data_IF_850206358793
#
_entry.id   IF_850206358793
#
_cell.length_a   1.000
_cell.length_b   1.000
_cell.length_c   1.000
_cell.angle_alpha   90.00
_cell.angle_beta   90.00
_cell.angle_gamma   90.00
#
_symmetry.space_group_name_H-M   'P 1'
#
loop_
_entity.id
_entity.type
_entity.pdbx_description
1 polymer ?
#
# COMPACT_ATOMS: atom_id res chain seq x y z
N UNK A 1 -22.77 23.44 18.85
CA UNK A 1 -22.62 22.03 18.44
C UNK A 1 -20.93 21.43 17.84
N UNK A 2 -20.11 21.41 18.31
CA UNK A 2 -19.20 21.17 17.32
C UNK A 2 -18.97 20.15 16.29
N UNK A 3 -18.67 21.25 15.32
CA UNK A 3 -18.58 20.29 13.73
C UNK A 3 -17.44 19.10 13.94
N UNK A 4 -18.21 17.83 13.54
CA UNK A 4 -17.36 17.00 13.50
C UNK A 4 -16.24 16.78 12.23
N UNK A 5 -14.85 17.27 12.92
CA UNK A 5 -13.68 16.91 11.81
C UNK A 5 -13.58 16.18 11.28
N UNK A 6 -13.83 16.16 10.28
CA UNK A 6 -13.16 14.70 9.51
C UNK A 6 -11.65 14.89 9.30
N UNK A 7 -10.55 13.83 9.97
CA UNK A 7 -9.13 13.81 9.92
C UNK A 7 -9.41 11.91 9.90
N UNK A 8 -8.80 11.16 8.50
CA UNK A 8 -8.38 10.28 8.05
C UNK A 8 -7.45 10.01 6.89
N UNK A 9 -6.33 9.25 7.54
CA UNK A 9 -5.63 8.86 6.19
C UNK A 9 -5.63 7.52 5.74
N UNK A 10 -5.65 6.87 4.71
CA UNK A 10 -5.51 5.86 4.11
C UNK A 10 -4.40 5.89 3.08
N UNK A 11 -3.76 5.25 3.41
CA UNK A 11 -2.37 5.06 2.30
C UNK A 11 -1.49 3.56 2.10
N UNK A 12 -0.88 3.25 0.87
CA UNK A 12 -0.46 2.23 0.73
C UNK A 12 0.92 2.63 0.24
N UNK A 13 1.95 1.43 0.65
CA UNK A 13 3.43 2.24 0.65
C UNK A 13 4.46 1.34 1.22
N UNK A 14 6.11 1.13 0.90
CA UNK A 14 7.00 0.57 1.12
C UNK A 14 7.52 0.94 2.46
N UNK A 15 8.11 0.48 3.56
CA UNK A 15 8.81 0.13 4.42
C UNK A 15 10.13 1.03 4.00
N UNK A 16 10.71 1.98 4.39
CA UNK A 16 12.40 2.27 4.14
C UNK A 16 13.49 2.04 4.66
N UNK A 17 12.70 1.46 5.74
CA UNK A 17 13.49 1.48 6.76
C UNK A 17 12.95 0.49 7.64
N UNK A 18 14.11 -0.90 8.86
CA UNK A 18 13.04 -1.45 9.37
C UNK A 18 12.62 -0.76 10.61
N UNK A 19 11.32 -1.56 11.02
CA UNK A 19 10.42 -0.64 12.43
C UNK A 19 11.64 -0.67 13.21
N UNK A 20 11.07 0.65 14.39
CA UNK A 20 11.87 0.80 15.14
C UNK A 20 10.88 0.86 16.86
N UNK A 21 11.31 -0.24 17.07
CA UNK A 21 9.98 -0.42 18.55
C UNK A 21 10.74 0.31 19.89
N UNK A 22 9.86 0.92 20.41
CA UNK A 22 10.50 1.42 21.86
C UNK A 22 9.20 1.19 22.88
N UNK A 23 9.40 1.42 24.18
CA UNK A 23 8.40 1.23 25.12
C UNK A 23 8.89 2.66 25.88
N UNK A 24 7.08 3.33 25.79
CA UNK A 24 7.15 5.21 26.71
C UNK A 24 7.38 4.94 28.39
N UNK A 25 7.89 5.34 28.75
CA UNK A 25 7.79 5.54 30.32
C UNK A 25 6.41 4.96 31.42
N UNK A 26 5.24 5.07 30.39
CA UNK A 26 4.11 4.55 30.66
C UNK A 26 3.95 3.02 30.11
N UNK A 27 4.59 2.28 29.98
CA UNK A 27 5.06 1.03 29.59
C UNK A 27 4.30 0.93 28.01
N UNK A 28 3.60 1.62 27.51
CA UNK A 28 2.96 1.43 26.29
C UNK A 28 4.27 1.55 24.87
N UNK A 29 3.83 0.24 24.07
CA UNK A 29 5.16 0.08 23.10
C UNK A 29 4.54 1.01 22.06
N UNK A 30 5.81 1.37 21.48
CA UNK A 30 5.26 2.25 20.22
C UNK A 30 6.29 1.59 19.13
N UNK A 31 5.76 1.70 17.81
CA UNK A 31 6.57 1.15 16.51
C UNK A 31 6.56 2.10 15.43
N UNK A 32 7.76 3.04 15.37
CA UNK A 32 8.39 4.15 14.31
C UNK A 32 7.98 3.55 13.19
N UNK A 33 7.25 3.76 11.73
CA UNK A 33 7.80 3.40 10.62
C UNK A 33 7.72 4.23 9.72
N UNK A 34 8.73 4.46 8.76
CA UNK A 34 9.01 5.42 7.69
C UNK A 34 8.68 4.73 6.31
N UNK A 35 7.24 5.11 5.66
CA UNK A 35 6.27 4.56 4.65
C UNK A 35 6.35 5.69 3.21
N UNK A 36 7.40 5.34 2.00
CA UNK A 36 7.51 5.44 0.97
C UNK A 36 6.17 5.37 0.07
N UNK A 37 5.80 6.45 -0.02
CA UNK A 37 3.96 6.54 -1.34
C UNK A 37 4.25 7.07 -2.41
N UNK A 38 4.85 6.66 -3.33
CA UNK A 38 4.98 7.50 -4.61
C UNK A 38 4.10 7.72 -5.07
N UNK A 39 4.15 9.16 -5.88
CA UNK A 39 2.79 9.71 -6.96
C UNK A 39 3.98 9.93 -7.91
N UNK A 40 3.40 10.11 -9.17
CA UNK A 40 3.82 10.11 -10.57
C UNK A 40 3.54 11.60 -10.86
N UNK A 41 4.29 12.27 -11.60
CA UNK A 41 4.58 14.07 -11.89
C UNK A 41 5.29 14.01 -13.24
N UNK A 42 4.74 15.08 -14.00
CA UNK A 42 5.62 15.19 -15.35
C UNK A 42 6.31 16.13 -15.19
N UNK A 43 8.02 16.01 -15.45
CA UNK A 43 8.74 16.84 -15.19
C UNK A 43 8.67 18.08 -16.68
N UNK A 44 9.72 19.29 -16.26
CA UNK A 44 9.41 19.56 -17.79
C UNK A 44 9.91 19.51 -18.63
N UNK A 45 10.35 18.59 -19.33
CA UNK A 45 10.39 17.70 -20.62
C UNK A 45 9.35 17.04 -21.04
N UNK A 46 8.39 16.49 -20.26
CA UNK A 46 7.30 16.39 -20.49
C UNK A 46 7.36 15.00 -20.30
N UNK A 47 8.33 14.07 -19.47
CA UNK A 47 8.10 13.34 -18.87
C UNK A 47 8.10 12.57 -17.37
N UNK A 48 6.80 11.28 -17.28
CA UNK A 48 6.75 11.10 -16.39
C UNK A 48 7.89 10.44 -15.29
N UNK A 49 8.34 11.16 -14.06
CA UNK A 49 8.60 10.72 -13.32
C UNK A 49 7.95 10.78 -11.82
N UNK A 50 8.85 9.77 -11.16
CA UNK A 50 8.22 8.83 -9.64
C UNK A 50 8.61 10.18 -8.76
N UNK A 51 7.73 10.88 -8.28
CA UNK A 51 7.69 11.67 -7.08
C UNK A 51 7.66 10.73 -5.45
N UNK A 52 8.65 10.06 -4.87
CA UNK A 52 8.22 9.81 -3.29
C UNK A 52 8.38 10.76 -2.48
N UNK A 53 6.58 10.66 -1.69
CA UNK A 53 6.46 11.04 -0.58
C UNK A 53 7.23 9.86 0.65
N UNK A 54 7.60 10.48 1.71
CA UNK A 54 7.94 9.93 2.30
C UNK A 54 7.21 10.05 3.59
N UNK A 55 6.60 9.58 4.29
CA UNK A 55 5.22 9.49 5.79
C UNK A 55 6.14 8.89 7.29
N UNK A 56 6.25 9.56 8.33
CA UNK A 56 6.65 8.82 9.52
C UNK A 56 5.31 8.52 9.96
N UNK A 57 5.25 7.18 10.37
CA UNK A 57 3.94 6.66 10.95
C UNK A 57 4.30 5.94 12.02
N UNK A 58 3.40 6.45 13.47
CA UNK A 58 3.78 5.97 14.41
C UNK A 58 2.26 4.89 14.90
N UNK A 59 2.87 3.77 15.40
CA UNK A 59 1.99 2.43 15.89
C UNK A 59 1.74 2.02 17.48
N UNK A 60 0.69 2.09 17.85
CA UNK A 60 0.50 2.20 19.37
C UNK A 60 0.28 0.30 19.45
N UNK A 61 0.73 -0.20 21.06
CA UNK A 61 0.33 -1.35 21.58
C UNK A 61 0.63 -2.45 20.73
N UNK A 62 -0.21 -3.28 20.80
CA UNK A 62 0.05 -4.31 20.18
C UNK A 62 0.41 -4.80 18.22
N UNK A 63 -0.16 -3.52 17.69
CA UNK A 63 0.37 -3.02 16.63
C UNK A 63 1.46 -3.45 16.04
N UNK A 64 1.37 -2.19 17.17
CA UNK A 64 3.29 -1.51 17.44
C UNK A 64 4.20 -2.66 17.22
N UNK A 65 4.31 -4.01 18.39
CA UNK A 65 4.59 -4.95 18.32
C UNK A 65 4.55 -5.77 17.50
N UNK A 66 3.50 -5.70 16.74
CA UNK A 66 3.30 -6.74 15.28
C UNK A 66 4.05 -6.57 14.22
N UNK A 67 4.00 -4.93 14.03
CA UNK A 67 4.79 -3.90 12.82
C UNK A 67 6.12 -5.09 12.74
N UNK A 68 6.74 -4.21 14.59
CA UNK A 68 8.02 -4.80 14.97
C UNK A 68 8.76 -6.10 14.69
N UNK A 69 7.68 -7.39 14.70
CA UNK A 69 8.12 -8.24 15.02
C UNK A 69 8.30 -8.81 12.96
N UNK A 70 6.93 -8.43 12.54
CA UNK A 70 6.59 -9.36 11.10
C UNK A 70 7.21 -8.37 9.68
N UNK A 71 7.43 -6.96 10.02
CA UNK A 71 7.81 -6.32 9.20
C UNK A 71 9.36 -6.00 9.05
N UNK A 72 10.12 -5.86 8.13
CA UNK A 72 11.25 -5.56 7.47
C UNK A 72 11.43 -4.27 6.45
N UNK A 73 12.39 -3.62 6.52
CA UNK A 73 12.42 -2.79 5.00
C UNK A 73 12.01 -3.20 4.12
N UNK A 74 11.67 -2.29 2.93
CA UNK A 74 10.65 -2.50 1.66
C UNK A 74 9.66 -3.67 1.68
N UNK A 75 9.06 -4.10 2.84
CA UNK A 75 7.10 -4.65 3.10
C UNK A 75 6.37 -4.18 2.46
N UNK A 76 5.75 -3.89 1.82
CA UNK A 76 4.26 -2.91 1.45
C UNK A 76 3.61 -3.13 2.69
N UNK A 77 3.11 -2.38 2.66
CA UNK A 77 1.55 -2.02 3.68
C UNK A 77 1.11 -1.45 3.56
N UNK A 78 -0.50 -1.82 4.26
CA UNK A 78 -1.56 -0.65 3.63
C UNK A 78 -1.66 0.41 5.55
N UNK A 79 -1.86 1.26 5.23
CA UNK A 79 -1.89 2.03 6.65
C UNK A 79 -3.22 2.56 6.66
N UNK A 80 -4.17 2.78 7.60
CA UNK A 80 -5.42 3.46 8.01
C UNK A 80 -4.99 4.37 9.39
N UNK A 81 -5.35 5.29 9.59
CA UNK A 81 -5.14 6.35 10.60
C UNK A 81 -5.56 7.76 10.43
N UNK A 82 -4.77 8.94 11.04
CA UNK A 82 -4.86 10.30 11.32
C UNK A 82 -3.56 11.24 11.04
N UNK A 83 -3.86 12.20 10.58
CA UNK A 83 -2.79 12.70 10.94
C UNK A 83 -2.75 13.82 12.47
N UNK A 84 -1.79 13.63 12.70
CA UNK A 84 -0.86 14.74 14.06
C UNK A 84 -0.15 15.36 13.52
N UNK A 85 -0.31 16.80 14.03
CA UNK A 85 0.66 18.18 13.81
C UNK A 85 0.88 18.18 15.24
N UNK A 86 2.83 18.60 15.48
CA UNK A 86 3.66 18.15 16.53
C UNK A 86 4.21 19.44 16.34
N UNK A 87 4.41 20.26 17.74
CA UNK A 87 5.62 21.07 17.48
C UNK A 87 6.50 20.97 18.75
N UNK A 88 7.49 21.20 18.70
CA UNK A 88 8.78 21.24 19.62
C UNK A 88 9.88 22.23 19.46
N UNK A 89 9.83 22.19 20.45
CA UNK A 89 12.05 23.23 20.49
C UNK A 89 13.19 22.25 20.52
N UNK A 90 13.40 22.41 20.02
CA UNK A 90 15.02 21.86 19.59
C UNK A 90 16.04 22.99 19.15
N UNK A 91 17.34 23.27 20.18
CA UNK A 91 18.51 23.68 20.33
C UNK A 91 17.84 25.17 19.98
N UNK A 92 17.12 25.82 20.96
CA UNK A 92 16.51 27.30 20.15
C UNK A 92 15.37 27.71 19.65
N UNK A 93 15.05 26.86 18.53
CA UNK A 93 14.63 26.65 17.28
C UNK A 93 13.22 25.81 17.21
N UNK A 94 12.00 26.75 17.07
CA UNK A 94 9.96 25.83 17.11
C UNK A 94 10.98 24.93 15.75
N UNK A 95 10.33 23.89 15.83
CA UNK A 95 10.37 22.74 15.00
C UNK A 95 8.48 21.80 14.42
N UNK A 96 8.65 22.13 13.41
CA UNK A 96 6.91 21.21 13.16
C UNK A 96 7.16 19.87 13.02
N UNK A 97 5.91 19.05 13.14
CA UNK A 97 6.45 18.14 12.20
C UNK A 97 4.81 17.50 11.72
N UNK A 98 4.50 16.80 10.52
CA UNK A 98 3.02 16.04 10.82
C UNK A 98 3.06 14.55 10.16
N UNK A 99 3.07 13.90 11.79
CA UNK A 99 2.60 12.38 11.97
C UNK A 99 1.71 11.96 11.49
N UNK A 100 1.80 10.39 10.98
CA UNK A 100 0.27 9.72 10.90
C UNK A 100 0.26 8.87 12.22
N UNK A 101 -0.82 8.69 12.74
CA UNK A 101 -1.00 7.58 14.00
C UNK A 101 -2.27 6.85 13.16
N UNK A 102 -0.97 5.64 13.54
CA UNK A 102 -1.90 4.35 12.77
C UNK A 102 -2.92 3.57 13.60
N UNK A 103 -4.57 3.84 13.25
CA UNK A 103 -5.35 3.21 13.65
C UNK A 103 -4.91 1.34 13.48
N UNK A 104 -5.13 1.57 11.95
CA UNK A 104 -4.85 -0.06 11.53
C UNK A 104 -3.44 0.11 10.63
N UNK A 105 -2.85 -1.16 10.50
CA UNK A 105 -1.90 -1.39 9.72
C UNK A 105 -1.86 -2.84 9.12
N UNK A 106 -2.22 -2.93 8.05
CA UNK A 106 -2.00 -4.46 7.15
C UNK A 106 -1.03 -4.66 6.09
N UNK A 107 -0.37 -5.86 6.69
CA UNK A 107 0.95 -5.97 5.85
C UNK A 107 0.14 -6.60 4.28
N UNK A 108 1.01 -6.19 3.13
CA UNK A 108 0.82 -6.37 2.08
C UNK A 108 2.00 -7.17 1.65
N UNK A 109 1.64 -8.05 0.45
CA UNK A 109 2.58 -9.45 0.08
C UNK A 109 2.54 -10.44 0.86
N UNK A 110 2.60 -11.57 -0.13
CA UNK A 110 2.74 -13.02 0.25
C UNK A 110 3.50 -13.00 1.69
N UNK A 111 3.65 -14.18 2.68
CA UNK A 111 4.16 -14.43 3.51
C UNK A 111 5.40 -15.34 2.53
N UNK A 112 6.84 -14.89 2.64
CA UNK A 112 7.76 -15.41 2.29
C UNK A 112 7.48 -17.35 2.48
N UNK A 113 6.57 -18.17 1.91
CA UNK A 113 6.69 -19.57 1.75
C UNK A 113 7.38 -19.76 0.62
N UNK A 114 8.46 -20.03 1.24
CA UNK A 114 9.64 -20.92 0.77
C UNK A 114 9.28 -21.21 -0.94
N UNK A 115 10.53 -21.03 -1.08
CA UNK A 115 11.56 -21.62 -2.00
C UNK A 115 11.73 -23.09 -2.13
N UNK A 116 10.41 -23.75 -2.28
CA UNK A 116 10.12 -25.29 -2.79
C UNK A 116 9.52 -25.87 -3.54
N UNK A 117 9.88 -25.47 -4.76
CA UNK A 117 9.28 -26.31 -5.47
C UNK A 117 7.85 -27.02 -5.20
N UNK A 118 7.29 -26.92 -6.35
CA UNK A 118 5.90 -27.44 -6.75
C UNK A 118 5.04 -26.74 -7.31
N UNK A 119 5.36 -26.91 -8.56
CA UNK A 119 4.52 -26.37 -9.79
C UNK A 119 3.21 -27.02 -9.50
N UNK A 120 2.31 -25.90 -9.02
CA UNK A 120 0.64 -26.51 -9.08
C UNK A 120 -0.04 -26.66 -10.20
N UNK A 121 0.33 -27.57 -11.00
CA UNK A 121 -0.78 -28.12 -12.07
C UNK A 121 -2.45 -28.24 -11.45
N UNK A 122 -3.27 -27.79 -11.60
CA UNK A 122 -5.05 -28.02 -11.41
C UNK A 122 -5.16 -28.82 -11.70
N UNK A 123 -5.30 -30.12 -11.58
CA UNK A 123 -6.25 -31.61 -12.05
C UNK A 123 -7.04 -30.96 -11.50
N UNK A 124 -8.15 -30.37 -12.24
CA UNK A 124 -9.42 -30.49 -12.24
C UNK A 124 -9.99 -31.66 -13.13
N UNK A 125 -10.56 -32.37 -12.62
CA UNK A 125 -11.23 -33.43 -12.54
C UNK A 125 -12.41 -32.83 -13.22
N UNK A 126 -12.59 -32.26 -13.89
CA UNK A 126 -13.78 -30.98 -14.62
C UNK A 126 -13.90 -31.38 -16.00
N UNK A 127 -14.25 -31.88 -17.19
CA UNK A 127 -14.06 -31.87 -18.38
C UNK A 127 -14.01 -30.33 -18.59
N UNK A 128 -12.90 -29.49 -19.40
CA UNK A 128 -13.32 -28.02 -19.71
C UNK A 128 -14.15 -28.10 -21.27
N UNK A 129 -15.78 -27.80 -21.22
CA UNK A 129 -16.48 -28.14 -22.34
C UNK A 129 -15.64 -26.62 -23.11
N UNK A 130 -15.14 -26.87 -24.18
CA UNK A 130 -14.68 -25.84 -25.07
C UNK A 130 -15.46 -24.77 -26.41
N UNK A 131 -16.49 -26.00 -26.22
CA UNK A 131 -17.77 -25.82 -27.29
C UNK A 131 -17.99 -24.27 -27.41
N UNK A 132 -18.16 -23.89 -26.42
CA UNK A 132 -18.83 -22.38 -26.25
C UNK A 132 -17.69 -21.53 -27.15
N UNK A 133 -16.77 -21.43 -27.37
CA UNK A 133 -15.56 -20.71 -27.59
C UNK A 133 -15.02 -20.88 -28.82
N UNK A 134 -16.04 -21.44 -29.77
CA UNK A 134 -15.44 -21.73 -31.13
C UNK A 134 -16.36 -20.91 -31.84
N UNK A 135 -15.65 -19.91 -32.19
CA UNK A 135 -15.41 -18.98 -33.33
C UNK A 135 -16.88 -19.33 -34.41
N UNK A 136 -17.84 -19.05 -34.28
CA UNK A 136 -18.36 -19.41 -36.15
C UNK A 136 -18.27 -18.67 -36.88
N UNK A 137 -18.08 -19.49 -38.19
CA UNK A 137 -17.55 -18.72 -39.21
C UNK A 137 -17.88 -17.51 -39.96
N UNK A 138 -16.85 -16.60 -40.16
CA UNK A 138 -17.61 -15.35 -40.31
C UNK A 138 -18.31 -15.13 -41.81
N UNK A 139 -19.59 -15.66 -41.79
CA UNK A 139 -20.21 -15.45 -43.68
C UNK A 139 -19.74 -14.39 -44.18
N UNK A 140 -19.28 -14.50 -45.73
CA UNK A 140 -18.20 -13.48 -46.86
C UNK A 140 -19.93 -12.83 -46.69
N UNK A 141 -20.18 -11.61 -46.13
CA UNK A 141 -20.57 -10.88 -47.17
C UNK A 141 -20.64 -10.47 -48.48
N UNK A 142 -21.32 -10.91 -49.36
CA UNK A 142 -20.99 -10.46 -51.07
C UNK A 142 -21.72 -8.71 -50.69
N UNK A 143 -20.46 -8.46 -51.50
CA UNK A 143 -19.87 -7.07 -51.53
C UNK A 143 -20.65 -5.99 -52.48
N UNK A 144 -22.36 -6.50 -52.61
CA UNK A 144 -23.24 -6.06 -53.86
C UNK A 144 -24.22 -4.86 -53.19
N UNK A 145 -24.74 -3.94 -53.40
CA UNK A 145 -25.54 -2.68 -53.17
C UNK A 145 -25.71 -1.91 -52.02
N UNK A 146 -24.99 -1.40 -52.46
CA UNK A 146 -24.79 0.42 -51.68
C UNK A 146 -25.61 1.72 -52.49
N UNK A 147 -27.11 1.48 -52.83
CA UNK A 147 -27.15 2.87 -53.44
C UNK A 147 -27.04 3.88 -53.01
N UNK A 148 -26.49 4.98 -53.73
CA UNK A 148 -26.00 6.22 -53.47
C UNK A 148 -27.41 7.20 -53.54
#
# INVERSE_FOLDING_TARGET
MAATNINRVVLTGNLTRDPELRTTSSGTSVCSLRVACNTRRKDASGDWVDKPNYFDVTVWGAQGENCATYLAKGRPVAVDGRLEWREWEQDGNKRQAVDIIADSVQFLGSRDGGENGSRYTPQSDVPADTADFQRAPAAQGTDDDIPF
#
